data_IF_132075476992
#
_entry.id   IF_132075476992
#
_cell.length_a   1.000
_cell.length_b   1.000
_cell.length_c   1.000
_cell.angle_alpha   90.00
_cell.angle_beta   90.00
_cell.angle_gamma   90.00
#
_symmetry.space_group_name_H-M   'P 1'
#
loop_
_entity.id
_entity.type
_entity.pdbx_description
1 polymer ?
#
# COMPACT_ATOMS: atom_id res chain seq x y z
N UNK A 1 -16.49 -24.92 -2.35
CA UNK A 1 -17.29 -24.16 -1.28
C UNK A 1 -16.40 -22.55 -0.26
N UNK A 2 -17.24 -22.25 -0.15
CA UNK A 2 -17.11 -20.64 0.57
C UNK A 2 -16.53 -21.27 1.71
N UNK A 3 -15.05 -21.15 2.41
CA UNK A 3 -14.81 -21.06 3.65
C UNK A 3 -15.41 -19.66 4.83
N UNK A 4 -16.44 -20.37 5.65
CA UNK A 4 -17.03 -19.66 6.75
C UNK A 4 -16.13 -18.67 7.47
N UNK A 5 -15.44 -17.62 7.24
CA UNK A 5 -14.81 -16.82 8.43
C UNK A 5 -14.94 -15.86 8.93
N UNK A 6 -14.81 -15.89 10.19
CA UNK A 6 -15.43 -14.51 10.82
C UNK A 6 -13.71 -13.15 11.24
N UNK A 7 -14.20 -12.14 11.11
CA UNK A 7 -13.03 -11.26 11.41
C UNK A 7 -13.64 -10.82 13.17
N UNK A 8 -12.78 -11.22 13.83
CA UNK A 8 -13.59 -10.55 15.21
C UNK A 8 -12.74 -9.33 15.14
N UNK A 9 -11.61 -8.70 14.70
CA UNK A 9 -11.17 -6.84 14.64
C UNK A 9 -12.35 -6.55 14.69
N UNK A 10 -13.64 -6.69 14.32
CA UNK A 10 -14.49 -5.68 14.46
C UNK A 10 -14.43 -4.42 13.01
N UNK A 11 -13.13 -4.14 12.38
CA UNK A 11 -12.98 -3.45 11.45
C UNK A 11 -12.97 -4.22 10.34
N UNK A 12 -13.29 -4.21 9.07
CA UNK A 12 -13.41 -4.92 7.79
C UNK A 12 -12.28 -4.19 6.95
N UNK A 13 -11.38 -4.83 6.53
CA UNK A 13 -10.21 -4.29 5.62
C UNK A 13 -10.94 -4.40 4.05
N UNK A 14 -11.15 -3.10 3.18
CA UNK A 14 -11.62 -3.16 1.80
C UNK A 14 -10.76 -2.42 1.03
N UNK A 15 -9.50 -3.36 0.47
CA UNK A 15 -8.43 -3.32 -0.42
C UNK A 15 -8.87 -2.68 -2.18
N UNK A 16 -8.27 -1.77 -2.25
CA UNK A 16 -8.74 -1.63 -3.89
C UNK A 16 -7.59 -1.16 -4.35
N UNK A 17 -7.31 -1.05 -5.66
CA UNK A 17 -5.87 -0.80 -6.43
C UNK A 17 -6.53 0.58 -7.81
N UNK A 18 -5.82 1.39 -7.78
CA UNK A 18 -5.70 1.96 -9.05
C UNK A 18 -5.33 1.61 -9.91
N UNK A 19 -5.69 2.54 -11.39
CA UNK A 19 -5.59 2.19 -12.53
C UNK A 19 -3.52 1.50 -12.51
N UNK A 20 -3.34 0.82 -13.53
CA UNK A 20 -1.72 0.78 -13.88
C UNK A 20 -1.31 1.64 -14.85
N UNK A 21 -1.23 3.05 -14.16
CA UNK A 21 -0.71 3.94 -14.73
C UNK A 21 1.11 4.14 -14.88
N UNK A 22 1.55 2.99 -14.25
CA UNK A 22 3.14 3.03 -14.24
C UNK A 22 3.66 3.52 -13.25
N UNK A 23 4.95 3.73 -12.99
CA UNK A 23 5.86 3.67 -11.32
C UNK A 23 7.20 4.19 -11.98
N UNK A 24 7.78 5.32 -11.39
CA UNK A 24 8.56 5.96 -12.39
C UNK A 24 10.14 4.97 -11.52
N UNK A 25 10.01 4.10 -10.74
CA UNK A 25 10.94 3.53 -10.39
C UNK A 25 11.68 2.59 -11.12
N UNK A 26 12.69 1.66 -11.23
CA UNK A 26 13.15 0.48 -12.03
C UNK A 26 13.62 -0.74 -10.94
N UNK A 27 13.00 -0.48 -10.14
CA UNK A 27 13.26 -1.70 -8.76
C UNK A 27 13.27 -3.29 -9.46
N UNK A 28 14.48 -3.85 -8.69
CA UNK A 28 14.90 -5.39 -9.26
C UNK A 28 13.96 -6.50 -8.78
N UNK A 29 13.17 -6.26 -7.61
CA UNK A 29 12.60 -7.47 -7.28
C UNK A 29 11.24 -6.97 -7.44
N UNK A 30 10.68 -6.21 -7.59
CA UNK A 30 9.13 -5.76 -8.22
C UNK A 30 9.08 -6.44 -9.30
N UNK A 31 7.38 -7.22 -9.82
CA UNK A 31 6.89 -7.77 -10.88
C UNK A 31 6.46 -6.23 -11.60
N UNK A 32 6.22 -6.33 -12.38
CA UNK A 32 5.98 -5.11 -13.39
C UNK A 32 5.21 -6.17 -14.96
N UNK A 33 4.27 -6.44 -14.77
CA UNK A 33 3.19 -6.68 -15.80
C UNK A 33 2.40 -5.71 -16.10
N UNK A 34 2.32 -5.99 -17.62
CA UNK A 34 1.45 -4.71 -18.29
C UNK A 34 0.07 -4.41 -17.71
N UNK A 35 -0.38 -5.59 -17.12
CA UNK A 35 -1.64 -5.43 -16.65
C UNK A 35 -2.09 -5.78 -15.13
N UNK A 36 -1.11 -5.34 -14.77
CA UNK A 36 -1.19 -5.52 -12.86
C UNK A 36 -0.62 -3.63 -12.30
N UNK A 37 -1.29 -3.41 -11.22
CA UNK A 37 -0.04 -2.11 -10.80
C UNK A 37 1.71 -2.25 -10.54
N UNK A 38 2.41 -1.91 -10.40
CA UNK A 38 3.95 -2.34 -10.07
C UNK A 38 3.91 -3.06 -8.51
N UNK A 39 4.70 -4.20 -8.35
CA UNK A 39 5.13 -4.81 -7.49
C UNK A 39 4.29 -6.09 -6.99
N UNK A 40 3.11 -5.72 -7.57
CA UNK A 40 1.96 -6.63 -7.59
C UNK A 40 2.07 -7.89 -8.72
N UNK A 41 1.66 -9.29 -8.34
CA UNK A 41 1.26 -10.44 -9.25
C UNK A 41 0.39 -10.33 -9.68
N UNK A 42 -0.40 -10.72 -10.83
CA UNK A 42 -1.59 -10.85 -11.73
C UNK A 42 -2.53 -12.30 -10.83
N UNK A 43 -2.06 -12.84 -9.93
CA UNK A 43 -2.51 -13.91 -9.42
C UNK A 43 -3.02 -13.41 -8.13
N UNK A 44 -2.39 -11.96 -7.38
CA UNK A 44 -3.41 -11.25 -6.58
C UNK A 44 -4.53 -11.38 -5.87
N UNK A 45 -5.48 -12.43 -4.80
CA UNK A 45 -6.87 -11.76 -5.73
C UNK A 45 -7.31 -10.18 -5.09
N UNK A 46 -6.70 -9.30 -4.69
CA UNK A 46 -6.82 -7.95 -4.83
C UNK A 46 -7.16 -8.01 -6.36
N UNK A 47 -5.74 -7.74 -7.15
CA UNK A 47 -5.42 -7.29 -8.99
C UNK A 47 -6.67 -7.99 -9.52
N UNK A 48 -6.51 -9.46 -9.30
CA UNK A 48 -7.65 -10.11 -10.20
C UNK A 48 -9.05 -9.45 -9.91
N UNK A 49 -9.15 -9.24 -8.88
CA UNK A 49 -10.73 -8.60 -8.36
C UNK A 49 -10.94 -6.79 -9.04
N UNK A 50 -9.52 -5.91 -8.65
CA UNK A 50 -9.22 -4.80 -9.69
C UNK A 50 -9.94 -4.70 -11.19
N UNK A 51 -9.14 -6.23 -11.88
CA UNK A 51 -9.07 -5.76 -12.63
C UNK A 51 -10.75 -6.38 -13.48
N UNK A 52 -11.17 -7.35 -12.80
CA UNK A 52 -12.54 -7.82 -13.28
C UNK A 52 -13.52 -6.70 -13.04
N UNK A 53 -13.18 -5.27 -12.22
CA UNK A 53 -13.62 -4.21 -12.23
C UNK A 53 -13.27 -3.17 -13.07
N UNK A 54 -12.57 -3.79 -13.96
CA UNK A 54 -11.76 -2.21 -14.93
C UNK A 54 -10.86 -1.31 -13.79
N UNK A 55 -10.26 -1.51 -13.02
CA UNK A 55 -9.76 -0.33 -12.04
C UNK A 55 -10.83 0.57 -11.44
N UNK A 56 -12.13 0.33 -11.58
CA UNK A 56 -13.07 1.15 -11.11
C UNK A 56 -13.26 1.33 -9.73
N UNK A 57 -12.96 2.62 -8.98
CA UNK A 57 -12.97 2.34 -7.42
C UNK A 57 -14.09 1.67 -6.95
N UNK A 58 -15.07 2.51 -7.17
CA UNK A 58 -16.61 1.99 -6.76
C UNK A 58 -16.79 0.57 -7.29
N UNK A 59 -16.85 0.50 -8.02
CA UNK A 59 -17.15 -1.23 -8.17
C UNK A 59 -16.07 -2.13 -7.58
N UNK A 60 -14.90 -1.77 -7.48
CA UNK A 60 -13.99 -2.32 -6.30
C UNK A 60 -14.50 -2.81 -5.06
N UNK A 61 -14.68 -1.31 -4.77
CA UNK A 61 -15.36 -1.58 -3.08
C UNK A 61 -16.59 -2.21 -3.02
N UNK A 62 -17.92 -1.73 -3.72
CA UNK A 62 -18.95 -2.99 -3.40
C UNK A 62 -18.70 -4.20 -3.72
N UNK A 63 -17.77 -4.58 -4.75
CA UNK A 63 -17.33 -6.35 -4.74
C UNK A 63 -16.89 -6.96 -3.65
N UNK A 64 -15.86 -5.64 -3.07
CA UNK A 64 -15.56 -6.54 -1.78
C UNK A 64 -16.06 -6.56 -0.61
N UNK A 65 -17.31 -6.01 -0.56
CA UNK A 65 -18.43 -5.58 0.88
C UNK A 65 -19.13 -6.75 0.01
N UNK A 66 -19.49 -7.03 -1.12
CA UNK A 66 -20.61 -8.53 -1.55
C UNK A 66 -19.67 -9.53 -1.37
N UNK A 67 -18.56 -9.29 -1.58
CA UNK A 67 -17.49 -10.72 -1.11
C UNK A 67 -17.94 -11.20 0.33
N UNK A 68 -17.24 -9.95 1.39
CA UNK A 68 -17.34 -9.76 2.68
C UNK A 68 -18.34 -10.40 3.97
N UNK A 69 -19.67 -9.60 2.96
CA UNK A 69 -20.54 -9.97 3.66
C UNK A 69 -21.71 -11.36 3.43
N UNK A 70 -21.12 -11.80 1.97
CA UNK A 70 -21.48 -13.17 1.84
C UNK A 70 -20.66 -14.40 2.14
N UNK A 71 -19.55 -13.64 3.36
CA UNK A 71 -18.14 -14.77 4.05
C UNK A 71 -19.26 -14.47 5.76
N UNK A 72 -19.99 -13.56 6.07
CA UNK A 72 -20.22 -13.45 7.22
C UNK A 72 -19.55 -12.81 8.12
N UNK A 73 -18.65 -11.55 7.08
CA UNK A 73 -17.96 -10.67 8.07
C UNK A 73 -19.08 -9.39 7.81
N UNK A 74 -18.73 -8.53 9.47
CA UNK A 74 -19.41 -7.65 10.08
C UNK A 74 -18.58 -5.98 8.58
N UNK A 75 -20.02 -5.47 8.11
CA UNK A 75 -19.35 -4.11 7.50
C UNK A 75 -19.74 -2.89 7.51
N UNK A 76 -19.78 -3.34 9.08
CA UNK A 76 -20.58 -1.46 9.36
C UNK A 76 -19.44 -0.15 10.15
N UNK A 77 -18.13 -1.03 10.01
CA UNK A 77 -17.01 -0.62 9.59
C UNK A 77 -15.73 -1.00 9.06
N UNK A 78 -15.08 0.04 8.24
CA UNK A 78 -14.45 -0.09 7.00
C UNK A 78 -12.94 0.10 7.26
N UNK A 79 -11.81 -0.15 7.18
CA UNK A 79 -11.09 0.54 6.78
C UNK A 79 -10.67 0.07 5.08
N UNK A 80 -10.92 1.97 4.67
CA UNK A 80 -10.38 1.53 3.12
C UNK A 80 -8.32 1.37 2.90
N UNK A 81 -8.27 0.67 2.10
CA UNK A 81 -6.57 0.52 1.85
C UNK A 81 -6.43 0.35 0.51
N UNK A 82 -5.86 1.85 -0.31
CA UNK A 82 -5.31 1.75 -1.56
C UNK A 82 -4.17 1.66 -1.66
N UNK A 83 -4.16 0.41 -2.06
CA UNK A 83 -2.57 -0.14 -2.49
C UNK A 83 -2.34 0.20 -4.07
N UNK A 84 -0.74 0.17 -3.88
CA UNK A 84 0.02 0.52 -4.54
C UNK A 84 0.47 1.57 -4.53
N UNK A 85 2.59 1.48 -4.05
CA UNK A 85 3.20 2.53 -4.21
C UNK A 85 3.08 4.14 -4.23
N UNK A 86 2.41 4.11 -6.03
CA UNK A 86 2.50 5.53 -6.86
C UNK A 86 1.47 6.34 -6.60
N UNK A 87 0.14 5.95 -5.68
CA UNK A 87 -1.22 6.13 -6.22
C UNK A 87 -1.21 7.77 -5.80
N UNK A 88 -0.03 8.30 -5.24
CA UNK A 88 -0.23 9.70 -4.79
C UNK A 88 0.89 10.31 -5.98
N UNK A 89 1.11 9.46 -7.14
CA UNK A 89 2.38 10.02 -8.05
C UNK A 89 1.37 10.33 -9.46
N UNK A 90 -0.06 10.07 -9.22
CA UNK A 90 -1.17 9.59 -10.44
C UNK A 90 -1.32 11.63 -10.70
N UNK A 91 -2.07 11.61 -11.52
CA UNK A 91 -2.79 13.08 -12.06
C UNK A 91 -3.91 13.18 -10.81
N UNK A 92 -4.04 14.42 -9.64
CA UNK A 92 -4.98 15.10 -8.72
C UNK A 92 -5.85 14.78 -9.00
N UNK A 93 -6.35 15.17 -10.77
CA UNK A 93 -7.71 15.06 -10.65
C UNK A 93 -8.26 13.19 -9.94
N UNK A 94 -7.55 12.39 -10.88
CA UNK A 94 -7.39 10.90 -10.66
C UNK A 94 -7.77 10.63 -9.26
N UNK A 95 -7.05 11.46 -8.33
CA UNK A 95 -6.43 10.79 -7.11
C UNK A 95 -7.92 11.55 -6.41
N UNK A 96 -8.52 12.36 -6.38
CA UNK A 96 -9.40 12.83 -6.10
C UNK A 96 -11.20 12.10 -6.51
N UNK A 97 -10.95 11.65 -7.77
CA UNK A 97 -12.29 11.06 -8.01
C UNK A 97 -11.98 9.92 -7.37
N UNK A 98 -10.93 8.67 -8.02
CA UNK A 98 -10.67 7.86 -7.38
C UNK A 98 -11.24 7.52 -5.67
N UNK A 99 -10.98 8.63 -4.58
CA UNK A 99 -11.56 8.48 -3.34
C UNK A 99 -12.76 8.96 -3.00
N UNK A 100 -13.37 9.65 -3.83
CA UNK A 100 -14.47 10.28 -3.97
C UNK A 100 -15.47 8.98 -4.29
N UNK A 101 -14.86 8.25 -4.82
CA UNK A 101 -15.86 6.81 -5.95
C UNK A 101 -15.58 6.10 -4.25
N UNK A 102 -14.58 5.62 -4.12
CA UNK A 102 -14.69 4.60 -2.64
C UNK A 102 -15.65 5.35 -1.95
N UNK A 103 -16.04 6.28 -1.53
CA UNK A 103 -16.69 7.08 -0.53
C UNK A 103 -18.22 6.67 -0.81
N UNK A 104 -18.45 7.21 -2.07
CA UNK A 104 -19.58 7.08 -2.79
C UNK A 104 -20.28 5.79 -3.00
N UNK A 105 -19.17 4.73 -2.88
CA UNK A 105 -19.55 3.40 -2.71
C UNK A 105 -19.91 2.48 -1.35
N UNK A 106 -19.32 3.04 -0.22
CA UNK A 106 -19.24 3.18 1.34
C UNK A 106 -20.70 3.38 1.16
N UNK A 107 -21.18 4.88 0.74
CA UNK A 107 -22.60 5.73 0.82
C UNK A 107 -23.75 4.81 -0.06
N UNK A 108 -23.57 3.81 -0.72
CA UNK A 108 -24.89 3.77 -1.85
C UNK A 108 -25.16 4.96 -2.60
N UNK A 109 -24.73 5.71 -2.78
CA UNK A 109 -25.08 6.74 -3.52
C UNK A 109 -23.72 7.62 -4.14
N UNK A 110 -23.85 8.47 -5.69
CA UNK A 110 -23.16 9.21 -5.95
C UNK A 110 -23.26 10.55 -5.24
N UNK A 111 -22.35 11.38 -5.11
CA UNK A 111 -21.80 12.80 -4.56
C UNK A 111 -21.92 13.80 -5.27
N UNK A 112 -21.89 15.31 -5.22
CA UNK A 112 -20.91 15.57 -6.03
C UNK A 112 -20.07 16.41 -5.94
N UNK A 113 -19.34 15.86 -4.83
CA UNK A 113 -18.34 16.37 -4.43
C UNK A 113 -17.11 15.10 -3.68
N UNK A 114 -15.60 15.30 -3.01
CA UNK A 114 -15.63 14.93 -1.80
C UNK A 114 -15.41 14.99 -0.68
N UNK A 115 -16.22 16.25 0.00
CA UNK A 115 -16.50 16.72 0.90
C UNK A 115 -17.48 16.25 1.10
N UNK A 116 -18.91 16.16 0.21
CA UNK A 116 -19.93 15.61 0.42
C UNK A 116 -20.10 14.20 1.16
N UNK A 117 -19.22 13.58 0.34
CA UNK A 117 -19.12 12.08 0.25
C UNK A 117 -18.63 11.77 1.76
N UNK A 118 -17.32 12.50 2.17
CA UNK A 118 -16.50 12.38 3.44
C UNK A 118 -18.08 12.37 4.18
N UNK A 119 -19.04 13.68 4.01
CA UNK A 119 -19.99 13.78 5.37
C UNK A 119 -21.29 12.76 5.50
N UNK A 120 -21.19 12.80 4.45
CA UNK A 120 -22.28 11.68 4.16
C UNK A 120 -21.79 10.36 4.87
N UNK A 121 -20.45 9.91 4.44
CA UNK A 121 -19.78 8.74 5.12
C UNK A 121 -19.60 8.30 6.94
N UNK A 122 -20.18 9.97 7.43
CA UNK A 122 -20.11 10.10 8.90
C UNK A 122 -20.77 9.46 9.52
N UNK A 123 -22.29 9.34 8.88
CA UNK A 123 -23.45 8.89 9.09
C UNK A 123 -23.89 6.96 8.80
N UNK A 124 -23.04 7.36 7.60
CA UNK A 124 -23.37 5.91 6.73
C UNK A 124 -23.51 4.33 7.38
N UNK A 125 -24.52 3.46 6.73
CA UNK A 125 -24.12 1.80 7.05
C UNK A 125 -22.94 1.38 7.09
N UNK A 126 -22.27 1.68 6.23
CA UNK A 126 -20.56 1.12 5.76
C UNK A 126 -19.66 2.39 6.39
N UNK A 127 -18.94 2.74 7.85
CA UNK A 127 -18.61 3.50 8.32
C UNK A 127 -16.78 3.57 8.20
N UNK A 128 -16.51 4.61 6.79
CA UNK A 128 -14.85 4.26 6.46
C UNK A 128 -14.33 4.88 8.21
N UNK A 129 -13.77 4.08 9.30
CA UNK A 129 -13.29 4.31 10.74
C UNK A 129 -11.73 4.72 10.07
N UNK A 130 -10.77 4.31 8.79
CA UNK A 130 -9.65 4.92 8.23
C UNK A 130 -9.58 4.10 6.79
N UNK A 131 -8.41 5.30 6.81
CA UNK A 131 -7.84 5.09 5.58
C UNK A 131 -6.31 5.25 5.35
N UNK A 132 -5.89 4.37 4.59
CA UNK A 132 -4.62 3.25 4.69
C UNK A 132 -4.26 4.19 3.02
N UNK A 133 -3.22 4.77 2.50
CA UNK A 133 -2.38 5.16 1.87
C UNK A 133 -1.13 4.18 1.77
N UNK A 134 -0.65 3.27 0.61
CA UNK A 134 0.50 2.69 0.04
C UNK A 134 1.05 4.22 -0.58
N UNK A 135 2.73 4.62 0.11
CA UNK A 135 3.47 5.64 -1.31
C UNK A 135 5.24 4.73 -0.86
N UNK A 136 5.77 5.62 -2.01
CA UNK A 136 7.15 5.57 -1.55
C UNK A 136 7.87 6.80 -0.63
N UNK A 137 8.56 6.57 -0.20
CA UNK A 137 9.80 7.49 0.76
C UNK A 137 9.77 8.88 -0.26
N UNK A 138 10.18 8.93 -1.33
CA UNK A 138 10.80 9.74 -2.11
C UNK A 138 9.47 10.53 -2.64
N UNK A 139 8.13 10.49 -2.50
CA UNK A 139 6.93 10.68 -2.95
C UNK A 139 5.81 10.88 -2.28
N UNK A 140 6.40 11.45 -0.63
CA UNK A 140 5.58 11.92 0.55
C UNK A 140 6.36 13.03 0.55
N UNK A 141 5.99 13.86 0.16
CA UNK A 141 6.24 15.61 0.50
C UNK A 141 4.85 16.24 0.88
N UNK A 142 5.09 17.35 1.58
CA UNK A 142 4.02 18.37 2.16
C UNK A 142 3.04 18.62 1.29
N UNK A 143 2.94 18.72 0.17
CA UNK A 143 2.45 18.70 -0.96
C UNK A 143 0.85 17.45 -0.69
N UNK A 144 1.25 16.18 -0.83
CA UNK A 144 1.53 14.92 -0.84
C UNK A 144 0.63 14.53 0.60
N UNK A 145 1.26 14.90 1.36
CA UNK A 145 0.76 14.89 2.87
C UNK A 145 -0.95 15.47 2.94
N UNK A 146 -1.04 16.74 2.84
CA UNK A 146 -1.79 17.85 2.76
C UNK A 146 -2.92 17.04 1.45
N UNK A 147 -2.79 16.38 0.93
CA UNK A 147 -3.74 15.76 -0.56
C UNK A 147 -4.37 14.74 0.43
N UNK A 148 -3.54 13.46 1.34
CA UNK A 148 -3.68 13.06 1.91
C UNK A 148 -4.88 12.89 3.44
N UNK A 149 -4.93 14.77 3.99
CA UNK A 149 -5.10 14.80 4.78
C UNK A 149 -6.50 15.04 4.47
N UNK A 150 -6.81 15.39 2.95
CA UNK A 150 -7.80 16.12 2.22
C UNK A 150 -8.90 14.78 1.80
N UNK A 151 -8.54 13.74 1.35
CA UNK A 151 -9.28 12.26 1.87
C UNK A 151 -9.36 12.04 2.72
N UNK A 152 -9.02 12.38 3.64
CA UNK A 152 -9.58 11.39 5.33
C UNK A 152 -9.10 10.55 5.82
N UNK A 153 -7.19 10.43 5.40
CA UNK A 153 -6.35 9.25 5.30
C UNK A 153 -5.98 9.33 7.06
N UNK A 154 -6.08 7.81 7.50
CA UNK A 154 -5.61 8.16 8.77
C UNK A 154 -4.17 7.35 9.09
N UNK A 155 -4.00 6.75 8.35
CA UNK A 155 -2.74 5.70 8.24
C UNK A 155 -1.75 5.78 6.70
N UNK A 156 -0.79 5.79 7.00
CA UNK A 156 0.06 5.56 5.73
C UNK A 156 1.80 4.51 5.95
N UNK A 157 1.27 3.62 4.58
CA UNK A 157 2.60 2.04 4.49
C UNK A 157 3.28 3.21 3.93
N UNK A 158 5.18 3.07 3.88
CA UNK A 158 5.86 3.64 3.45
C UNK A 158 6.82 2.31 2.88
N UNK A 159 6.49 2.23 1.88
CA UNK A 159 7.65 1.39 0.88
C UNK A 159 9.00 1.67 1.07
N UNK A 160 9.80 1.27 2.63
CA UNK A 160 11.21 1.35 2.97
C UNK A 160 11.80 0.40 2.45
N UNK A 161 11.67 -0.66 2.94
CA UNK A 161 12.25 -2.20 2.41
C UNK A 161 13.05 -2.49 3.05
N UNK A 162 14.19 -1.61 3.62
CA UNK A 162 15.45 -1.77 4.29
C UNK A 162 15.77 -0.84 5.27
N UNK A 163 16.66 -0.56 5.68
CA UNK A 163 17.37 0.63 6.03
C UNK A 163 18.87 0.99 5.39
N UNK A 164 19.11 0.57 4.22
CA UNK A 164 21.08 0.56 3.84
C UNK A 164 20.78 1.19 2.92
N UNK A 165 21.50 2.56 2.18
CA UNK A 165 21.61 3.31 0.80
C UNK A 165 22.27 2.13 -0.18
N UNK A 166 23.23 1.15 0.34
CA UNK A 166 23.98 0.33 -0.49
C UNK A 166 22.92 -0.80 -1.12
N UNK A 167 22.37 -1.43 0.13
CA UNK A 167 20.73 -2.64 -0.60
C UNK A 167 20.28 -1.41 -1.52
N UNK A 168 19.73 -0.01 -1.70
CA UNK A 168 19.06 0.72 -2.24
C UNK A 168 19.40 0.49 -3.67
N UNK A 169 20.78 1.12 -3.77
CA UNK A 169 21.75 1.22 -5.24
C UNK A 169 21.59 -0.05 -5.60
N UNK A 170 21.82 -0.81 -4.98
CA UNK A 170 21.81 -2.33 -5.83
C UNK A 170 20.79 -2.81 -6.21
N UNK A 171 19.25 -2.56 -5.89
CA UNK A 171 18.33 -3.28 -6.36
C UNK A 171 17.63 -1.88 -6.78
N UNK A 172 17.85 -0.81 -7.41
CA UNK A 172 17.64 0.52 -7.91
C UNK A 172 16.00 0.93 -7.54
N UNK A 173 16.29 1.04 -6.30
CA UNK A 173 14.70 1.46 -5.55
C UNK A 173 14.45 2.78 -5.34
N UNK A 174 15.44 3.75 -6.14
CA UNK A 174 15.43 4.91 -6.53
C UNK A 174 14.97 5.84 -5.35
N UNK A 175 14.93 5.76 -4.01
CA UNK A 175 15.35 6.61 -2.68
C UNK A 175 16.27 6.32 -1.75
N UNK A 176 16.69 7.40 -0.71
CA UNK A 176 17.53 6.84 0.40
C UNK A 176 17.27 6.43 1.72
N UNK A 177 17.57 6.59 2.61
CA UNK A 177 17.41 6.73 4.00
C UNK A 177 17.23 7.77 4.11
N UNK A 178 17.80 8.81 4.00
CA UNK A 178 17.19 9.85 4.47
C UNK A 178 16.24 10.64 3.85
N UNK A 179 15.50 9.99 2.64
CA UNK A 179 14.07 10.39 2.29
C UNK A 179 13.03 9.64 3.26
N UNK A 180 13.39 8.21 3.88
CA UNK A 180 12.34 7.44 4.09
C UNK A 180 12.92 8.41 6.08
N UNK A 181 13.42 9.09 6.68
CA UNK A 181 13.46 10.00 7.43
C UNK A 181 12.73 11.04 7.32
N UNK A 182 12.62 11.61 6.32
CA UNK A 182 12.09 12.70 6.17
C UNK A 182 10.82 12.80 5.82
N UNK A 183 10.03 11.65 5.32
CA UNK A 183 9.01 11.15 5.04
C UNK A 183 7.95 10.74 6.53
N UNK A 184 8.78 10.21 7.04
CA UNK A 184 8.27 9.82 8.61
C UNK A 184 8.03 10.68 9.64
N UNK A 185 9.33 11.77 9.91
CA UNK A 185 8.65 12.78 10.58
C UNK A 185 7.82 13.84 10.16
N UNK A 186 7.85 13.95 8.90
CA UNK A 186 6.59 14.72 8.40
C UNK A 186 4.88 14.15 8.58
N UNK A 187 5.11 12.69 8.48
CA UNK A 187 3.86 12.33 8.85
C UNK A 187 3.41 11.84 9.80
N UNK A 188 4.19 12.03 11.09
CA UNK A 188 4.27 12.04 12.50
C UNK A 188 3.87 13.53 13.01
N UNK A 189 4.31 14.47 12.21
CA UNK A 189 4.14 15.76 12.77
C UNK A 189 2.78 16.40 12.12
N UNK A 190 2.51 15.55 11.12
CA UNK A 190 0.93 15.66 10.76
C UNK A 190 -0.30 14.95 11.24
N UNK A 191 0.26 13.72 12.71
CA UNK A 191 -0.25 13.14 13.23
C UNK A 191 -1.16 11.51 12.84
N UNK A 192 -0.42 11.23 11.42
CA UNK A 192 -0.84 10.03 10.66
C UNK A 192 0.06 9.24 11.19
N UNK A 193 -0.56 7.74 11.42
CA UNK A 193 0.06 6.33 11.79
C UNK A 193 0.89 6.13 10.25
N UNK A 194 1.90 5.96 10.90
CA UNK A 194 3.63 5.20 10.09
C UNK A 194 3.55 3.94 10.19
N UNK A 195 3.05 3.25 9.05
CA UNK A 195 3.81 1.47 8.73
C UNK A 195 4.63 1.48 7.57
N UNK A 196 5.61 0.45 8.05
CA UNK A 196 6.98 0.37 6.81
C UNK A 196 6.32 -0.95 6.12
N UNK A 197 6.66 -1.08 5.45
CA UNK A 197 7.06 -2.33 4.47
C UNK A 197 8.44 -2.65 4.83
N UNK A 198 8.73 -4.21 5.36
CA UNK A 198 9.84 -4.33 5.45
C UNK A 198 10.64 -5.61 4.90
N UNK A 199 11.51 -5.83 4.04
CA UNK A 199 12.08 -6.85 3.50
C UNK A 199 13.25 -7.41 4.08
N UNK A 200 13.31 -8.12 4.75
CA UNK A 200 14.44 -8.90 4.67
C UNK A 200 14.57 -10.10 3.43
N UNK A 201 16.29 -10.23 3.39
CA UNK A 201 16.44 -11.06 2.20
C UNK A 201 16.75 -10.55 0.62
N UNK A 202 16.67 -9.09 1.02
CA UNK A 202 17.04 -8.41 -0.43
C UNK A 202 18.52 -8.69 -0.66
N UNK A 203 18.62 -8.70 -2.11
CA UNK A 203 20.20 -8.70 -2.60
C UNK A 203 21.39 -7.53 -2.28
N UNK A 204 22.22 -8.27 -1.48
CA UNK A 204 23.37 -7.28 -0.85
C UNK A 204 23.06 -7.47 0.60
N UNK A 205 22.22 -8.29 1.43
CA UNK A 205 22.62 -8.37 2.66
C UNK A 205 22.31 -9.79 2.73
N UNK A 206 22.51 -10.03 4.42
CA UNK A 206 22.63 -11.24 5.17
C UNK A 206 21.38 -11.07 6.32
N UNK A 207 21.38 -12.23 7.07
CA UNK A 207 20.63 -12.56 7.84
C UNK A 207 20.98 -11.66 9.33
N UNK A 208 21.99 -11.45 9.18
CA UNK A 208 22.66 -10.80 10.30
C UNK A 208 22.47 -9.28 10.22
N UNK A 209 23.34 -8.90 9.30
CA UNK A 209 22.35 -7.50 8.45
C UNK A 209 20.95 -7.39 8.49
N UNK A 210 20.27 -7.99 7.61
CA UNK A 210 18.77 -7.73 8.47
C UNK A 210 18.44 -7.41 9.73
N UNK A 211 18.76 -8.05 10.62
CA UNK A 211 18.52 -8.39 12.37
C UNK A 211 18.95 -6.94 12.89
N UNK A 212 20.46 -6.90 12.39
CA UNK A 212 20.55 -5.03 12.69
C UNK A 212 20.34 -4.07 12.46
N UNK A 213 19.78 -3.78 11.38
CA UNK A 213 18.33 -3.02 10.56
C UNK A 213 17.42 -2.81 11.13
N UNK A 214 16.68 -3.99 11.55
CA UNK A 214 15.62 -4.49 12.28
C UNK A 214 15.52 -3.84 13.80
N UNK A 215 17.03 -4.21 14.51
CA UNK A 215 17.46 -3.71 15.47
C UNK A 215 16.88 -1.92 15.56
N UNK A 216 17.74 -1.57 14.75
CA UNK A 216 18.09 -0.43 14.68
C UNK A 216 16.74 0.45 14.02
N UNK A 217 15.71 0.40 13.61
CA UNK A 217 14.49 0.48 12.76
C UNK A 217 13.79 0.63 14.16
N UNK A 218 13.52 0.38 15.34
CA UNK A 218 13.01 0.41 16.55
C UNK A 218 13.57 1.22 17.47
N UNK A 219 15.03 1.04 17.41
CA UNK A 219 15.41 2.03 18.93
C UNK A 219 16.06 3.35 18.21
N UNK A 220 16.24 3.67 16.78
CA UNK A 220 16.60 4.85 16.27
C UNK A 220 15.44 5.80 15.88
N UNK A 221 15.81 6.94 16.90
CA UNK A 221 14.60 8.12 17.12
C UNK A 221 14.03 8.41 15.66
N UNK A 222 14.94 8.37 14.40
CA UNK A 222 14.26 8.75 12.79
C UNK A 222 13.49 8.52 12.48
N UNK A 223 13.47 6.72 12.89
CA UNK A 223 12.46 5.19 12.35
C UNK A 223 10.99 5.69 13.48
N UNK A 224 11.47 4.20 14.05
CA UNK A 224 10.16 3.78 14.98
C UNK A 224 9.06 3.97 14.43
N UNK A 225 8.62 3.32 13.50
CA UNK A 225 7.58 2.92 13.10
C UNK A 225 6.19 2.36 13.53
N UNK A 226 4.97 2.88 13.50
CA UNK A 226 3.55 2.34 14.72
C UNK A 226 3.50 1.12 14.17
N UNK A 227 3.86 0.19 13.19
CA UNK A 227 3.85 -1.15 12.98
C UNK A 227 4.50 -1.27 10.90
N UNK A 228 5.00 -3.10 11.35
CA UNK A 228 5.82 -3.12 10.73
C UNK A 228 4.92 -4.08 9.48
N UNK A 229 5.00 -4.41 7.92
CA UNK A 229 4.46 -5.44 7.20
C UNK A 229 5.51 -5.68 6.59
N UNK A 230 5.60 -6.98 7.04
CA UNK A 230 6.89 -7.86 6.68
C UNK A 230 6.94 -8.76 5.25
N UNK A 231 7.47 -8.49 4.28
CA UNK A 231 7.66 -9.46 3.12
C UNK A 231 8.72 -9.81 3.05
N UNK A 232 8.99 -10.98 3.34
CA UNK A 232 10.17 -11.99 2.43
C UNK A 232 10.33 -12.06 1.62
N UNK A 233 11.63 -11.37 1.18
CA UNK A 233 12.00 -11.32 -0.55
C UNK A 233 12.04 -12.91 -0.98
N UNK A 234 10.95 -12.57 -2.04
CA UNK A 234 10.80 -13.83 -2.89
C UNK A 234 11.34 -13.58 -4.28
N UNK A 235 12.02 -14.83 -5.13
CA UNK A 235 12.14 -14.90 -6.41
C UNK A 235 10.76 -15.10 -7.33
N UNK A 236 10.78 -13.84 -7.95
CA UNK A 236 9.14 -13.87 -8.57
C UNK A 236 9.42 -13.86 -10.35
N UNK A 237 8.43 -15.28 -11.10
CA UNK A 237 8.41 -14.96 -12.53
C UNK A 237 8.00 -13.96 -13.02
N UNK A 238 9.10 -13.22 -14.25
CA UNK A 238 9.20 -12.37 -14.79
C UNK A 238 10.01 -10.85 -14.12
N UNK A 239 10.83 -10.90 -13.15
CA UNK A 239 11.47 -9.88 -12.81
C UNK A 239 13.04 -10.20 -12.88
N UNK A 240 13.46 -9.05 -12.67
CA UNK A 240 15.26 -8.76 -12.59
C UNK A 240 15.52 -9.99 -11.99
N UNK A 241 15.28 -10.04 -10.64
CA UNK A 241 15.30 -10.76 -9.57
C UNK A 241 15.67 -12.24 -10.51
N UNK A 242 14.49 -12.70 -10.60
CA UNK A 242 14.42 -14.63 -11.29
C UNK A 242 15.96 -14.25 -12.12
N UNK A 243 16.16 -13.26 -13.06
CA UNK A 243 17.35 -13.65 -13.42
C UNK A 243 18.51 -13.13 -12.92
N UNK A 244 18.58 -12.82 -12.07
CA UNK A 244 19.97 -12.98 -10.93
C UNK A 244 20.02 -14.08 -10.07
N UNK A 245 18.78 -14.58 -9.65
CA UNK A 245 18.66 -16.03 -9.14
C UNK A 245 19.30 -17.27 -10.25
N UNK A 246 18.64 -17.09 -11.43
CA UNK A 246 19.42 -18.09 -13.01
C UNK A 246 21.11 -18.08 -12.92
N UNK A 247 21.21 -16.95 -12.87
CA UNK A 247 22.37 -16.40 -12.88
C UNK A 247 23.46 -16.77 -11.51
N UNK A 248 23.08 -17.39 -10.78
CA UNK A 248 24.02 -17.28 -9.58
C UNK A 248 24.31 -16.37 -8.40
N UNK A 249 23.70 -14.95 -9.04
CA UNK A 249 23.84 -13.94 -8.29
C UNK A 249 23.06 -13.29 -7.07
N UNK A 250 21.89 -14.04 -7.00
CA UNK A 250 21.31 -14.27 -5.85
C UNK A 250 20.97 -15.38 -5.53
N UNK A 251 20.75 -15.38 -4.11
CA UNK A 251 19.76 -16.85 -3.67
C UNK A 251 18.94 -16.21 -2.42
N UNK A 252 17.84 -16.65 -2.64
CA UNK A 252 16.71 -16.26 -1.17
C UNK A 252 17.76 -16.76 -0.03
N UNK A 253 17.12 -16.54 0.87
CA UNK A 253 16.89 -17.60 2.23
C UNK A 253 16.50 -18.53 2.13
N UNK A 254 17.23 -19.78 2.72
CA UNK A 254 16.67 -20.90 2.93
C UNK A 254 15.28 -21.39 4.55
#
# INVERSE_FOLDING_TARGET
MRKISRTISGVTPVAVMGKPIGCPGECVYCPNFSDSPKSYTPESPAVLRAKACNYEAGRQVAERLRILSGMGHPADKVELIVMGGTFLAYPSEYQYQFIKDCYDALNGFQSSSLEEAKTANETAEHRCVGLCIETRPDWCGEEQVRAMLEFGTTRVELGVQTLDDDIFRLVKRGHAVADVIRATRLLKEYGLKVYYHWMPGLPGSDVGHDLELSSQLFNAADFCPDGVKIYPTLVVKGTELEKWYWEGRYQPYL
#
